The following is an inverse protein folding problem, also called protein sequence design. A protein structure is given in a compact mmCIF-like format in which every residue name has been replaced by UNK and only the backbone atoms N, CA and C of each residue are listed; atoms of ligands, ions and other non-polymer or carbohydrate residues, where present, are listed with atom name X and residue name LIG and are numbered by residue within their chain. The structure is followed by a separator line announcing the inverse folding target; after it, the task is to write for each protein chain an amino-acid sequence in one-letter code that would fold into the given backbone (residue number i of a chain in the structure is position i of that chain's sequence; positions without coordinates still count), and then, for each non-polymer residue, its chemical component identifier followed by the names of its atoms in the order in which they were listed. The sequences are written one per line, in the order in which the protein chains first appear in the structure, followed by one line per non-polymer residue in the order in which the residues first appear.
data_IF_092749381353
#
_entry.id   IF_092749381353
#
_cell.length_a   1.000
_cell.length_b   1.000
_cell.length_c   1.000
_cell.angle_alpha   90.00
_cell.angle_beta   90.00
_cell.angle_gamma   90.00
#
_symmetry.space_group_name_H-M   'P 1'
#
loop_
_entity.id
_entity.type
_entity.pdbx_description
1 polymer ?
#
# COMPACT_ATOMS: atom_id res chain seq x y z
N UNK A 1 -36.29 -5.83 15.40
CA UNK A 1 -35.38 -6.55 14.93
C UNK A 1 -34.03 -6.40 15.06
N UNK A 2 -33.12 -7.78 16.16
CA UNK A 2 -31.94 -7.32 16.57
C UNK A 2 -30.78 -7.67 15.16
N UNK A 3 -30.42 -7.26 15.03
CA UNK A 3 -28.59 -7.27 14.41
C UNK A 3 -27.36 -7.66 14.83
N UNK A 4 -27.22 -8.82 14.79
CA UNK A 4 -25.78 -9.17 15.45
C UNK A 4 -24.83 -8.20 14.69
N UNK A 5 -23.78 -7.66 14.89
CA UNK A 5 -22.81 -7.19 14.47
C UNK A 5 -21.52 -8.03 15.12
N UNK A 6 -20.93 -8.94 13.91
CA UNK A 6 -19.12 -9.58 14.23
C UNK A 6 -18.29 -8.87 13.80
N UNK A 7 -17.31 -8.63 14.51
CA UNK A 7 -16.13 -7.69 14.96
C UNK A 7 -14.95 -8.92 15.09
N UNK A 8 -13.96 -8.97 13.85
CA UNK A 8 -12.63 -10.05 13.61
C UNK A 8 -11.88 -8.58 13.90
N UNK A 9 -10.93 -9.35 14.91
CA UNK A 9 -9.59 -8.69 15.42
C UNK A 9 -8.52 -9.76 14.82
N UNK A 10 -7.66 -9.52 14.39
CA UNK A 10 -6.45 -9.84 14.28
C UNK A 10 -5.14 -9.57 15.32
N UNK A 11 -4.27 -10.67 16.15
CA UNK A 11 -4.06 -10.09 17.04
C UNK A 11 -2.13 -10.23 16.56
N UNK A 12 -1.13 -10.17 17.37
CA UNK A 12 0.05 -11.03 17.56
C UNK A 12 0.09 -12.45 16.32
N UNK A 13 1.26 -12.46 15.41
CA UNK A 13 1.76 -13.82 14.85
C UNK A 13 2.76 -14.61 15.35
N UNK A 14 2.72 -15.93 15.08
CA UNK A 14 3.82 -16.40 15.38
C UNK A 14 4.51 -17.39 14.17
N UNK A 15 5.37 -17.73 14.38
CA UNK A 15 6.40 -18.81 13.71
C UNK A 15 6.23 -20.35 14.63
N UNK A 16 5.86 -21.40 14.35
CA UNK A 16 6.27 -22.12 14.66
C UNK A 16 7.85 -23.53 14.68
N UNK A 17 8.12 -24.15 15.07
CA UNK A 17 8.80 -25.00 14.79
C UNK A 17 8.64 -25.70 13.89
N UNK A 18 10.18 -25.56 12.83
CA UNK A 18 10.03 -26.30 11.09
C UNK A 18 10.09 -27.59 11.70
N UNK A 19 8.61 -28.51 11.64
CA UNK A 19 8.66 -30.12 11.66
C UNK A 19 8.00 -30.25 10.66
N UNK A 20 8.26 -32.00 10.36
CA UNK A 20 7.42 -32.11 10.06
C UNK A 20 6.25 -33.29 10.46
N UNK A 21 5.54 -33.86 9.26
CA UNK A 21 4.02 -34.11 10.18
C UNK A 21 4.23 -35.67 11.13
N UNK A 22 5.40 -36.01 11.06
CA UNK A 22 5.74 -37.12 12.02
C UNK A 22 6.61 -36.16 13.51
N UNK A 23 6.96 -35.09 13.67
CA UNK A 23 7.43 -34.46 14.66
C UNK A 23 8.62 -33.99 14.84
N UNK A 24 9.35 -34.85 13.15
CA UNK A 24 10.92 -34.68 13.19
C UNK A 24 11.35 -33.20 12.29
N UNK A 25 12.47 -32.81 12.99
CA UNK A 25 12.79 -31.73 12.30
C UNK A 25 12.70 -31.51 11.06
N UNK A 26 12.13 -30.47 10.36
CA UNK A 26 12.44 -30.27 8.42
C UNK A 26 13.88 -29.91 8.26
N UNK A 27 14.75 -30.51 7.88
CA UNK A 27 15.94 -29.75 6.96
C UNK A 27 15.99 -29.05 5.92
N UNK A 28 16.73 -28.48 5.50
CA UNK A 28 16.86 -28.09 3.94
C UNK A 28 16.97 -28.99 2.90
N UNK A 29 18.33 -30.11 3.18
CA UNK A 29 18.87 -31.26 3.01
C UNK A 29 17.32 -32.38 2.60
N UNK A 30 16.45 -32.66 3.40
CA UNK A 30 15.53 -33.00 3.69
C UNK A 30 14.73 -33.02 2.28
N UNK A 31 14.56 -30.89 2.47
CA UNK A 31 13.34 -30.62 1.35
C UNK A 31 14.06 -31.12 0.03
N UNK A 32 14.83 -30.60 -0.41
CA UNK A 32 15.94 -30.81 -1.86
C UNK A 32 15.44 -32.41 -2.22
N UNK A 33 15.82 -33.41 -0.99
CA UNK A 33 15.87 -34.67 -1.38
C UNK A 33 14.57 -35.25 -2.01
N UNK A 34 13.74 -34.61 -1.07
CA UNK A 34 11.81 -35.11 -1.05
C UNK A 34 11.46 -34.56 -2.07
N UNK A 35 11.48 -33.11 -2.90
CA UNK A 35 11.00 -32.16 -3.68
C UNK A 35 10.05 -31.80 -2.91
N UNK A 36 10.25 -31.78 -1.41
CA UNK A 36 8.80 -30.34 -0.85
C UNK A 36 9.55 -29.29 -0.73
N UNK A 37 8.69 -28.44 -0.26
CA UNK A 37 9.05 -26.87 -0.02
C UNK A 37 9.00 -26.66 1.32
N UNK A 38 10.56 -26.10 1.77
CA UNK A 38 10.83 -25.24 2.80
C UNK A 38 10.24 -24.56 3.83
N UNK A 39 9.69 -24.37 4.41
CA UNK A 39 8.63 -23.59 4.92
C UNK A 39 8.48 -23.95 6.49
N UNK A 40 7.92 -22.73 7.26
CA UNK A 40 7.15 -22.73 8.53
C UNK A 40 5.45 -22.16 9.00
N UNK A 41 4.93 -22.85 9.38
CA UNK A 41 3.50 -22.81 10.05
C UNK A 41 3.37 -21.34 10.69
N UNK A 42 3.25 -20.56 9.84
CA UNK A 42 2.14 -19.14 9.94
C UNK A 42 0.73 -19.17 10.99
N UNK A 43 1.28 -18.98 12.20
CA UNK A 43 -0.32 -18.85 12.91
C UNK A 43 -0.79 -17.31 13.63
N UNK A 44 -1.82 -17.23 13.54
CA UNK A 44 -2.27 -15.67 13.95
C UNK A 44 -3.11 -15.86 15.15
N UNK A 45 -3.29 -14.92 16.13
CA UNK A 45 -4.63 -14.97 16.83
C UNK A 45 -5.50 -14.12 16.42
N UNK A 46 -6.24 -14.54 16.56
CA UNK A 46 -7.30 -14.29 16.07
C UNK A 46 -8.81 -14.10 17.02
N UNK A 47 -9.82 -12.98 17.50
CA UNK A 47 -10.09 -12.88 18.34
C UNK A 47 -11.55 -12.42 17.85
N UNK A 48 -12.69 -13.04 17.90
CA UNK A 48 -14.27 -13.26 17.41
C UNK A 48 -14.82 -12.35 18.35
N UNK A 49 -15.60 -10.84 18.42
CA UNK A 49 -16.33 -10.41 18.64
C UNK A 49 -17.61 -10.52 18.70
N UNK A 50 -18.80 -10.59 19.42
CA UNK A 50 -20.03 -10.50 18.66
C UNK A 50 -20.68 -9.32 19.75
N UNK A 51 -21.02 -8.54 18.91
CA UNK A 51 -22.37 -7.25 19.47
C UNK A 51 -23.67 -7.50 19.20
N UNK A 52 -24.46 -7.42 19.87
CA UNK A 52 -25.93 -7.61 19.87
C UNK A 52 -26.46 -5.57 19.58
N UNK A 53 -27.05 -5.36 18.60
CA UNK A 53 -27.45 -4.60 18.43
C UNK A 53 -29.22 -4.12 18.41
N UNK A 54 -29.38 -3.15 19.46
CA UNK A 54 -30.83 -2.71 19.76
C UNK A 54 -31.42 -1.72 19.68
N UNK A 55 -31.54 -1.83 18.32
CA UNK A 55 -32.38 -0.77 17.38
C UNK A 55 -33.41 0.31 18.22
N UNK A 56 -33.59 0.10 19.54
CA UNK A 56 -34.26 0.31 20.55
C UNK A 56 -33.75 1.33 21.33
N UNK A 57 -32.15 1.38 21.56
CA UNK A 57 -31.69 2.13 22.93
C UNK A 57 -30.25 2.56 22.41
N UNK A 58 -29.81 2.32 21.39
CA UNK A 58 -28.64 2.84 20.45
C UNK A 58 -27.47 2.28 20.94
N UNK A 59 -27.65 1.18 21.60
CA UNK A 59 -26.41 0.50 22.09
C UNK A 59 -26.13 -0.71 21.76
N UNK A 60 -24.92 -0.85 21.67
CA UNK A 60 -24.05 -2.34 21.47
C UNK A 60 -23.91 -2.88 22.61
N UNK A 61 -24.39 -3.98 22.88
CA UNK A 61 -23.71 -4.85 23.99
C UNK A 61 -22.74 -6.05 23.18
N UNK A 62 -21.75 -6.45 23.99
CA UNK A 62 -20.26 -7.18 23.73
C UNK A 62 -21.23 -8.64 24.43
N UNK A 63 -21.80 -10.13 23.74
CA UNK A 63 -22.24 -10.86 24.11
C UNK A 63 -21.59 -12.02 24.05
N UNK A 64 -20.21 -11.83 23.39
CA UNK A 64 -19.42 -13.45 22.63
C UNK A 64 -17.97 -12.55 22.84
N UNK A 65 -17.07 -13.38 22.87
CA UNK A 65 -15.71 -13.23 22.83
C UNK A 65 -14.87 -14.51 23.04
N UNK A 66 -13.98 -14.92 21.63
CA UNK A 66 -12.84 -16.00 21.88
C UNK A 66 -12.29 -15.58 21.04
N UNK A 67 -10.94 -16.45 21.49
CA UNK A 67 -9.72 -15.90 20.80
C UNK A 67 -8.94 -17.21 21.08
N UNK A 68 -8.58 -17.62 19.64
CA UNK A 68 -7.84 -18.84 19.27
C UNK A 68 -6.65 -18.23 18.37
N UNK A 69 -5.52 -19.32 18.66
CA UNK A 69 -4.10 -19.57 18.15
C UNK A 69 -4.58 -20.39 16.58
N UNK A 70 -5.09 -19.53 15.31
CA UNK A 70 -4.92 -20.39 13.87
C UNK A 70 -4.14 -20.29 13.00
N UNK A 71 -3.55 -21.58 12.80
CA UNK A 71 -2.73 -21.96 11.61
C UNK A 71 -3.22 -20.91 10.31
N UNK A 72 -2.69 -19.65 9.94
CA UNK A 72 -3.13 -19.26 8.84
C UNK A 72 -2.87 -19.66 7.56
N UNK A 73 -1.30 -20.45 7.51
CA UNK A 73 -0.96 -20.98 6.34
C UNK A 73 1.02 -21.52 6.75
N UNK A 74 1.13 -21.71 5.33
CA UNK A 74 2.91 -21.58 5.35
C UNK A 74 3.72 -20.74 4.69
N UNK A 75 4.98 -20.61 5.39
CA UNK A 75 5.60 -19.51 4.34
C UNK A 75 6.74 -20.32 4.30
N UNK A 76 7.18 -20.05 3.21
CA UNK A 76 8.65 -20.18 2.21
C UNK A 76 10.02 -19.48 3.11
N UNK A 77 10.68 -20.47 3.53
CA UNK A 77 11.99 -20.22 4.59
C UNK A 77 13.32 -19.92 3.84
N UNK A 78 13.76 -18.39 3.89
CA UNK A 78 14.78 -18.22 3.27
C UNK A 78 15.86 -19.31 3.78
N UNK A 79 17.19 -19.94 3.13
CA UNK A 79 17.52 -20.54 3.87
C UNK A 79 19.12 -19.41 4.86
N UNK A 80 19.28 -19.63 5.82
CA UNK A 80 20.43 -18.96 6.52
C UNK A 80 19.97 -17.64 7.36
N UNK A 81 18.32 -17.47 6.75
CA UNK A 81 17.96 -16.18 7.60
C UNK A 81 17.33 -16.24 9.39
N UNK A 82 16.82 -15.39 10.11
CA UNK A 82 17.02 -15.66 11.44
C UNK A 82 16.23 -17.05 11.71
N UNK A 83 15.28 -17.02 10.70
CA UNK A 83 14.24 -18.17 11.06
C UNK A 83 14.76 -19.68 11.17
N UNK A 84 15.50 -19.92 10.15
CA UNK A 84 16.23 -21.08 9.36
C UNK A 84 16.83 -21.90 9.98
N UNK A 85 16.63 -23.08 10.45
CA UNK A 85 17.80 -23.81 11.21
C UNK A 85 19.34 -24.16 11.23
N UNK A 86 19.62 -23.55 9.73
CA UNK A 86 20.96 -23.19 9.70
C UNK A 86 21.38 -21.84 10.22
N UNK A 87 21.26 -21.18 10.52
CA UNK A 87 21.24 -19.60 10.91
C UNK A 87 22.40 -20.15 12.07
N UNK A 88 23.17 -19.83 11.98
CA UNK A 88 24.60 -19.73 13.37
C UNK A 88 24.92 -21.25 13.54
N UNK A 89 25.06 -22.06 12.78
CA UNK A 89 25.43 -23.26 13.07
C UNK A 89 26.90 -23.11 12.67
N UNK A 90 27.50 -23.90 13.81
CA UNK A 90 28.97 -24.44 13.43
C UNK A 90 29.37 -24.93 12.08
N UNK A 91 30.31 -25.07 11.70
CA UNK A 91 31.15 -26.12 10.55
C UNK A 91 30.76 -27.31 10.68
N UNK A 92 31.02 -27.42 12.14
CA UNK A 92 30.53 -29.01 12.30
C UNK A 92 29.39 -29.54 12.25
N UNK A 93 28.18 -28.92 12.85
CA UNK A 93 27.12 -28.94 12.93
C UNK A 93 26.39 -29.05 11.68
N UNK A 94 26.82 -27.67 10.32
CA UNK A 94 26.34 -27.80 9.45
C UNK A 94 27.01 -29.52 8.28
N UNK A 95 28.04 -29.69 9.06
CA UNK A 95 28.47 -30.72 8.29
C UNK A 95 27.95 -31.81 8.69
N UNK A 96 27.15 -32.06 10.13
CA UNK A 96 26.47 -33.18 10.90
C UNK A 96 25.03 -33.57 10.18
N UNK A 97 24.75 -31.84 9.44
CA UNK A 97 23.01 -31.70 8.81
C UNK A 97 23.62 -32.09 7.41
N UNK A 98 24.27 -32.59 6.74
CA UNK A 98 25.09 -32.87 5.42
C UNK A 98 24.82 -31.53 4.53
N UNK A 99 24.97 -30.36 5.13
CA UNK A 99 25.27 -29.11 4.79
C UNK A 99 26.54 -28.56 4.36
N UNK A 100 26.89 -28.03 2.92
CA UNK A 100 27.63 -27.37 3.20
C UNK A 100 28.56 -26.40 3.68
N UNK A 101 29.53 -26.11 4.47
CA UNK A 101 29.72 -25.18 5.20
C UNK A 101 30.35 -23.97 4.53
N UNK A 102 30.24 -23.74 3.29
CA UNK A 102 30.53 -22.68 2.79
C UNK A 102 29.26 -22.21 2.21
N UNK A 103 28.06 -23.11 2.70
CA UNK A 103 26.82 -21.96 2.09
C UNK A 103 26.47 -20.83 2.40
N UNK A 104 26.13 -20.48 1.54
CA UNK A 104 26.08 -18.60 1.71
C UNK A 104 24.31 -18.66 2.36
N UNK A 105 23.07 -19.02 1.65
CA UNK A 105 21.79 -19.04 2.16
C UNK A 105 21.86 -18.10 1.38
N UNK A 106 20.28 -17.26 0.88
CA UNK A 106 19.44 -16.10 0.67
C UNK A 106 18.52 -16.43 -0.25
N UNK A 107 18.08 -17.86 -0.34
CA UNK A 107 17.27 -18.47 -1.45
C UNK A 107 16.43 -19.15 -0.91
N UNK A 108 15.41 -19.98 -1.61
CA UNK A 108 14.05 -20.67 -1.05
C UNK A 108 14.18 -21.82 -1.60
N UNK A 109 13.94 -23.20 -0.55
CA UNK A 109 13.95 -24.43 -1.72
C UNK A 109 11.84 -24.51 -1.58
N UNK A 110 11.83 -24.62 -3.20
CA UNK A 110 10.02 -24.77 -3.33
C UNK A 110 10.27 -25.73 -4.38
N UNK A 111 9.55 -26.94 -3.92
CA UNK A 111 9.29 -28.21 -4.17
C UNK A 111 10.65 -29.13 -4.67
N UNK A 112 11.88 -28.87 -3.48
CA UNK A 112 12.83 -29.09 -3.96
C UNK A 112 14.11 -28.64 -4.92
N UNK A 113 13.33 -27.47 -5.36
CA UNK A 113 14.20 -26.34 -6.40
C UNK A 113 14.36 -25.49 -5.64
N UNK A 114 15.72 -24.87 -5.92
CA UNK A 114 15.94 -23.89 -5.25
C UNK A 114 15.57 -22.67 -6.38
N UNK A 115 15.54 -21.50 -5.89
CA UNK A 115 14.68 -20.73 -6.03
C UNK A 115 15.20 -18.92 -5.39
N UNK A 116 15.87 -18.36 -6.41
CA UNK A 116 15.97 -16.92 -5.74
C UNK A 116 15.17 -15.60 -6.32
N UNK A 117 14.94 -14.90 -5.30
CA UNK A 117 14.28 -13.73 -5.72
C UNK A 117 15.12 -12.72 -6.24
N UNK A 118 14.78 -12.18 -7.61
CA UNK A 118 15.78 -11.28 -7.61
C UNK A 118 15.16 -9.58 -7.29
N UNK A 119 16.28 -8.75 -7.59
CA UNK A 119 15.75 -7.29 -6.56
C UNK A 119 14.88 -6.29 -8.32
N UNK A 120 13.36 -6.05 -7.83
CA UNK A 120 13.05 -5.45 -8.83
C UNK A 120 13.23 -4.15 -8.54
N UNK A 121 13.73 -2.74 -9.82
CA UNK A 121 14.03 -1.71 -9.83
C UNK A 121 12.56 -1.34 -9.68
N UNK A 122 12.23 0.14 -8.95
CA UNK A 122 11.14 1.01 -8.78
C UNK A 122 11.29 2.20 -8.54
N UNK A 123 10.39 3.25 -9.47
CA UNK A 123 10.47 4.47 -8.98
C UNK A 123 10.21 4.78 -7.90
N UNK A 124 11.39 5.76 -7.70
CA UNK A 124 11.29 6.22 -6.55
C UNK A 124 10.04 7.01 -6.16
N UNK A 125 9.87 6.47 -4.34
CA UNK A 125 8.83 7.26 -4.00
C UNK A 125 9.09 8.74 -2.88
N UNK A 126 7.95 9.28 -2.81
CA UNK A 126 7.65 10.52 -2.27
C UNK A 126 8.53 11.56 -2.36
N UNK A 127 9.00 11.36 -4.13
CA UNK A 127 9.70 12.51 -5.02
C UNK A 127 8.44 12.87 -5.82
N UNK A 128 8.89 13.88 -5.70
CA UNK A 128 8.61 15.19 -7.52
C UNK A 128 8.79 14.44 -8.79
N UNK A 129 8.33 13.90 -9.78
CA UNK A 129 8.59 13.88 -11.08
C UNK A 129 7.61 14.51 -11.97
N UNK A 130 8.41 15.44 -12.63
CA UNK A 130 7.85 16.67 -13.47
C UNK A 130 8.36 15.35 -15.15
N UNK A 131 7.27 15.25 -16.30
CA UNK A 131 7.57 14.29 -17.53
C UNK A 131 6.61 14.98 -18.69
N UNK A 132 6.36 14.86 -19.84
CA UNK A 132 5.59 14.94 -20.18
C UNK A 132 5.17 13.73 -20.52
N UNK A 133 3.84 13.60 -21.18
CA UNK A 133 3.10 12.46 -21.47
C UNK A 133 3.36 12.10 -23.08
N UNK A 134 3.73 11.23 -23.04
CA UNK A 134 3.99 10.60 -24.89
C UNK A 134 2.79 10.94 -25.30
N UNK A 135 1.66 10.20 -24.74
CA UNK A 135 0.22 9.59 -25.66
C UNK A 135 -0.35 11.37 -25.61
N UNK A 136 -0.60 12.40 -24.68
CA UNK A 136 -1.47 13.19 -24.98
C UNK A 136 -0.72 14.50 -25.28
N UNK A 137 0.61 14.41 -24.92
CA UNK A 137 1.75 15.72 -25.19
C UNK A 137 1.62 16.83 -24.19
N UNK A 138 0.71 16.51 -23.07
CA UNK A 138 0.46 17.14 -21.79
C UNK A 138 1.82 16.93 -20.90
N UNK A 139 2.26 18.08 -20.83
CA UNK A 139 3.11 18.07 -18.94
C UNK A 139 2.28 17.84 -18.08
N UNK A 140 2.74 16.95 -17.58
CA UNK A 140 2.57 16.58 -16.19
C UNK A 140 3.51 16.57 -14.86
N UNK A 141 2.79 16.83 -13.75
CA UNK A 141 3.93 16.48 -12.66
C UNK A 141 3.20 15.70 -11.28
N UNK A 142 3.69 14.40 -11.04
CA UNK A 142 3.40 13.27 -10.68
C UNK A 142 4.12 13.17 -9.13
N UNK A 143 3.21 12.13 -8.22
CA UNK A 143 4.07 11.92 -6.99
C UNK A 143 3.08 10.84 -6.52
N UNK A 144 4.72 9.86 -7.02
CA UNK A 144 4.33 7.98 -6.26
C UNK A 144 4.51 8.25 -4.64
N UNK A 145 3.37 8.47 -3.95
CA UNK A 145 3.31 8.67 -2.53
C UNK A 145 3.31 6.66 -1.67
N UNK A 146 4.22 6.94 -0.76
CA UNK A 146 4.73 6.16 0.03
C UNK A 146 3.78 6.31 1.39
N UNK A 147 2.43 6.05 1.81
CA UNK A 147 2.15 6.42 3.25
C UNK A 147 2.23 5.30 4.21
N UNK A 148 2.43 5.62 4.82
CA UNK A 148 3.11 4.34 6.03
C UNK A 148 1.09 4.49 6.75
N UNK A 149 0.48 3.81 6.24
CA UNK A 149 -0.71 3.35 7.20
C UNK A 149 -0.95 2.46 8.41
N UNK A 150 -1.86 2.70 9.13
CA UNK A 150 -2.04 1.86 10.51
C UNK A 150 -1.69 0.06 9.86
N UNK A 151 -2.22 -0.38 9.06
CA UNK A 151 -1.92 -1.83 8.16
C UNK A 151 -1.35 -1.89 7.26
N UNK A 152 0.39 -1.24 7.27
CA UNK A 152 1.21 -1.24 6.50
C UNK A 152 1.25 0.22 5.68
N UNK A 153 2.26 0.26 4.93
CA UNK A 153 2.57 0.85 3.36
C UNK A 153 1.59 0.63 2.21
N UNK A 154 1.07 1.68 1.83
CA UNK A 154 0.11 2.07 0.90
C UNK A 154 0.55 3.17 0.01
N UNK A 155 0.67 2.67 -2.02
CA UNK A 155 1.04 3.08 -2.60
C UNK A 155 -0.04 4.19 -2.95
N UNK A 156 -0.78 5.32 -2.99
CA UNK A 156 -1.24 6.17 -3.81
C UNK A 156 -0.56 7.18 -4.69
N UNK A 157 -1.13 7.24 -5.58
CA UNK A 157 -0.83 8.58 -6.48
C UNK A 157 -1.25 9.88 -7.00
N UNK A 158 -0.83 10.76 -6.12
CA UNK A 158 -0.75 11.88 -6.56
C UNK A 158 -0.81 12.50 -8.09
N UNK A 159 -1.54 12.92 -8.97
CA UNK A 159 -1.18 13.95 -10.41
C UNK A 159 -1.81 15.14 -10.11
N UNK A 160 -0.84 15.94 -10.38
CA UNK A 160 -1.26 17.44 -11.10
C UNK A 160 -1.00 17.18 -12.93
N UNK A 161 -2.28 17.15 -13.56
CA UNK A 161 -2.11 17.29 -15.02
C UNK A 161 -2.19 18.71 -15.75
N UNK A 162 -1.95 19.12 -16.45
CA UNK A 162 -2.18 20.06 -17.08
C UNK A 162 -3.05 19.86 -18.70
N UNK A 163 -3.86 20.03 -18.40
CA UNK A 163 -5.15 19.42 -20.13
C UNK A 163 -6.24 20.36 -19.88
N UNK A 164 -7.08 20.35 -21.12
CA UNK A 164 -8.32 20.88 -21.46
C UNK A 164 -9.26 20.32 -20.55
N UNK A 165 -10.98 20.85 -20.03
CA UNK A 165 -11.67 20.64 -19.34
C UNK A 165 -12.87 19.83 -20.13
N UNK A 166 -13.68 19.66 -19.15
CA UNK A 166 -15.07 19.04 -20.14
C UNK A 166 -15.37 19.69 -21.40
N UNK A 167 -15.74 18.93 -22.77
CA UNK A 167 -16.34 19.91 -23.87
C UNK A 167 -17.25 21.09 -23.50
N UNK A 168 -17.87 20.47 -21.98
CA UNK A 168 -19.54 20.95 -21.48
C UNK A 168 -18.79 22.63 -21.01
N UNK A 169 -17.67 22.68 -20.34
CA UNK A 169 -17.48 24.11 -19.87
C UNK A 169 -16.92 25.21 -20.43
N UNK A 170 -17.84 26.53 -20.02
CA UNK A 170 -17.08 27.66 -20.86
C UNK A 170 -15.85 27.79 -20.91
N UNK A 171 -14.99 27.38 -20.64
CA UNK A 171 -13.85 27.16 -20.96
C UNK A 171 -12.91 26.10 -21.30
N UNK A 172 -13.74 25.39 -22.20
CA UNK A 172 -12.65 23.69 -23.03
C UNK A 172 -12.12 24.42 -23.93
N UNK A 173 -11.89 25.34 -24.43
CA UNK A 173 -10.73 25.85 -25.01
C UNK A 173 -9.45 26.28 -24.81
N UNK A 174 -9.70 26.32 -23.07
CA UNK A 174 -8.17 26.90 -22.12
C UNK A 174 -8.14 25.63 -21.27
N UNK A 175 -6.79 25.43 -21.02
CA UNK A 175 -6.39 24.15 -20.30
C UNK A 175 -6.35 24.68 -18.65
N UNK A 176 -6.43 23.58 -17.88
CA UNK A 176 -7.20 23.95 -16.46
C UNK A 176 -5.92 22.87 -15.72
N UNK A 177 -5.45 23.39 -14.36
CA UNK A 177 -5.24 22.27 -13.56
C UNK A 177 -6.24 21.77 -13.03
N UNK A 178 -5.96 20.09 -12.83
CA UNK A 178 -6.77 18.85 -12.12
C UNK A 178 -5.31 18.41 -11.72
N UNK A 179 -5.94 17.54 -10.29
CA UNK A 179 -5.52 16.71 -9.28
C UNK A 179 -6.47 15.33 -9.69
N UNK A 180 -5.17 14.43 -10.03
CA UNK A 180 -5.59 13.03 -9.46
C UNK A 180 -5.13 12.44 -8.22
N UNK A 181 -6.29 11.75 -7.67
CA UNK A 181 -5.71 10.84 -6.19
C UNK A 181 -6.44 9.80 -6.95
N UNK A 182 -5.72 8.86 -7.01
CA UNK A 182 -5.40 7.01 -6.98
C UNK A 182 -6.08 7.32 -9.09
N UNK A 183 -6.70 6.28 -9.33
CA UNK A 183 -6.26 6.01 -11.00
C UNK A 183 -8.11 7.12 -11.71
N UNK A 184 -9.03 7.11 -10.61
CA UNK A 184 -10.31 7.35 -11.34
C UNK A 184 -10.78 8.20 -10.52
N UNK A 185 -9.84 9.69 -9.89
CA UNK A 185 -10.85 10.65 -8.96
C UNK A 185 -10.24 12.01 -9.48
N UNK A 186 -10.58 12.82 -10.25
CA UNK A 186 -10.22 13.73 -11.08
C UNK A 186 -10.86 14.68 -10.52
N UNK A 187 -10.25 16.08 -9.78
CA UNK A 187 -10.27 17.24 -8.68
C UNK A 187 -10.27 18.18 -9.20
N UNK A 188 -10.72 19.54 -9.29
CA UNK A 188 -10.14 20.38 -10.18
C UNK A 188 -8.78 21.21 -8.58
N UNK A 189 -7.82 21.76 -8.86
CA UNK A 189 -7.24 21.92 -8.36
C UNK A 189 -7.64 22.72 -6.82
N UNK A 190 -8.30 24.00 -7.77
CA UNK A 190 -9.37 25.00 -6.82
C UNK A 190 -9.89 24.60 -5.53
N UNK A 191 -10.61 23.21 -6.35
CA UNK A 191 -11.53 22.95 -5.29
C UNK A 191 -10.61 21.86 -4.19
N UNK A 192 -10.04 21.18 -4.82
CA UNK A 192 -8.92 20.49 -3.50
C UNK A 192 -8.25 21.68 -2.48
N UNK A 193 -8.12 22.84 -3.03
CA UNK A 193 -7.75 23.84 -2.14
C UNK A 193 -8.26 24.59 -0.87
N UNK A 194 -9.97 24.45 -1.55
CA UNK A 194 -11.47 24.59 -0.44
C UNK A 194 -11.56 23.84 0.38
N UNK A 195 -11.51 22.19 -0.35
CA UNK A 195 -11.92 21.29 0.80
C UNK A 195 -10.40 21.15 1.78
N UNK A 196 -9.35 21.79 1.64
CA UNK A 196 -8.33 21.81 2.61
C UNK A 196 -8.11 22.93 3.84
N UNK A 197 -9.98 24.23 3.43
CA UNK A 197 -9.42 24.69 4.27
C UNK A 197 -9.28 25.87 4.01
N UNK A 198 -8.59 26.33 2.88
CA UNK A 198 -8.27 27.45 2.06
C UNK A 198 -9.24 28.09 1.06
N UNK A 199 -10.27 29.04 1.62
CA UNK A 199 -11.37 29.82 0.73
C UNK A 199 -10.86 30.58 -0.15
N UNK A 200 -9.97 31.42 0.98
CA UNK A 200 -9.48 32.86 -0.25
C UNK A 200 -8.45 32.79 -1.29
N UNK A 201 -8.98 32.89 -2.70
CA UNK A 201 -8.40 32.73 -3.76
C UNK A 201 -6.84 33.02 -3.97
N UNK A 202 -6.51 34.31 -3.32
CA UNK A 202 -5.01 35.14 -3.03
C UNK A 202 -4.36 34.21 -2.51
N UNK A 203 -4.69 33.61 -1.42
CA UNK A 203 -3.73 33.11 -0.67
C UNK A 203 -3.73 31.57 -1.27
N UNK A 204 -4.48 30.90 -2.10
CA UNK A 204 -4.24 29.66 -2.99
C UNK A 204 -3.13 30.41 -4.08
N UNK A 205 -3.56 31.29 -4.09
CA UNK A 205 -2.32 31.31 -5.40
C UNK A 205 -0.85 31.73 -5.29
N UNK A 206 -0.68 32.90 -3.83
CA UNK A 206 0.26 32.73 -2.95
C UNK A 206 0.84 31.12 -3.12
N UNK A 207 0.17 30.26 -2.28
CA UNK A 207 0.37 28.67 -2.02
C UNK A 207 1.15 27.82 -3.45
N UNK A 208 0.89 28.84 -4.60
CA UNK A 208 1.30 27.90 -5.66
C UNK A 208 2.31 29.12 -6.50
N UNK A 209 2.52 30.05 -7.01
CA UNK A 209 3.27 31.10 -7.02
C UNK A 209 3.94 31.82 -6.03
N UNK A 210 5.17 31.57 -6.30
CA UNK A 210 6.36 32.49 -5.20
C UNK A 210 6.01 33.73 -5.37
N UNK A 211 6.37 34.24 -6.88
CA UNK A 211 6.48 35.87 -6.98
C UNK A 211 5.50 35.83 -8.16
N UNK A 212 3.98 36.22 -7.61
CA UNK A 212 3.11 36.71 -8.00
C UNK A 212 3.37 37.95 -8.83
N UNK A 213 3.91 38.64 -8.78
CA UNK A 213 3.96 40.28 -10.32
C UNK A 213 5.22 39.59 -11.30
N UNK A 214 5.47 38.83 -11.61
CA UNK A 214 6.39 38.87 -12.46
C UNK A 214 5.57 37.27 -13.27
N UNK A 215 5.17 36.75 -13.33
CA UNK A 215 4.71 35.38 -13.90
C UNK A 215 2.99 35.23 -14.21
N UNK A 216 3.12 36.11 -15.63
CA UNK A 216 1.89 36.47 -15.72
C UNK A 216 1.32 35.13 -16.63
N UNK A 217 1.91 34.26 -16.97
CA UNK A 217 1.25 33.01 -17.77
C UNK A 217 1.04 31.48 -16.62
N UNK A 218 1.52 31.93 -15.19
CA UNK A 218 1.19 31.23 -14.19
C UNK A 218 -0.36 31.21 -13.88
N UNK A 219 -0.33 33.03 -13.36
CA UNK A 219 -1.75 33.34 -13.13
C UNK A 219 -2.23 33.65 -14.20
N UNK A 220 -2.67 33.52 -15.53
CA UNK A 220 -3.32 33.25 -16.52
C UNK A 220 -4.23 31.88 -16.27
N UNK A 221 -3.60 30.82 -16.12
CA UNK A 221 -3.59 29.58 -15.75
C UNK A 221 -3.97 28.97 -14.78
N UNK A 222 -4.22 29.74 -13.59
CA UNK A 222 -4.91 29.96 -12.18
C UNK A 222 -6.21 30.17 -11.98
N UNK A 223 -6.32 31.36 -12.85
CA UNK A 223 -7.35 32.02 -13.11
C UNK A 223 -8.43 31.15 -13.89
N UNK A 224 -7.60 30.84 -15.14
CA UNK A 224 -8.65 29.67 -15.60
C UNK A 224 -9.30 28.67 -14.91
N UNK A 225 -8.35 28.03 -13.97
CA UNK A 225 -9.05 26.91 -13.01
C UNK A 225 -9.55 27.52 -12.04
N UNK A 226 -9.26 28.67 -11.72
CA UNK A 226 -10.53 29.08 -10.79
C UNK A 226 -11.97 28.91 -11.21
N UNK A 227 -12.32 29.88 -12.79
CA UNK A 227 -13.28 29.90 -13.33
C UNK A 227 -13.69 28.66 -13.63
N UNK A 228 -13.07 27.57 -13.61
CA UNK A 228 -13.84 25.55 -13.85
C UNK A 228 -14.36 25.86 -12.93
N UNK A 229 -13.49 26.04 -11.52
CA UNK A 229 -13.97 25.56 -10.21
C UNK A 229 -15.66 26.44 -9.92
N UNK A 230 -15.34 27.66 -10.23
CA UNK A 230 -16.86 28.11 -10.10
C UNK A 230 -18.02 27.87 -10.83
N UNK A 231 -17.98 27.08 -12.34
CA UNK A 231 -18.79 27.16 -12.79
C UNK A 231 -19.05 25.17 -12.28
N UNK A 232 -18.31 24.63 -11.85
CA UNK A 232 -18.50 22.81 -11.09
C UNK A 232 -19.48 23.65 -9.72
N UNK A 233 -19.51 24.43 -9.11
CA UNK A 233 -20.13 25.05 -8.19
C UNK A 233 -21.38 25.70 -8.66
N UNK A 234 -21.51 26.09 -9.31
CA UNK A 234 -22.83 26.13 -9.83
C UNK A 234 -23.83 25.36 -10.65
N UNK A 235 -23.24 24.06 -11.00
CA UNK A 235 -24.15 23.45 -11.48
C UNK A 235 -24.29 21.97 -10.73
N UNK A 236 -23.92 21.99 -9.41
CA UNK A 236 -24.86 21.21 -8.24
C UNK A 236 -25.37 21.12 -7.28
N UNK A 237 -26.41 22.52 -8.09
CA UNK A 237 -28.01 22.81 -7.14
C UNK A 237 -28.79 22.33 -7.88
#
# INVERSE_FOLDING_TARGET
IKRNKYVLTFGSSSTKNILQEDGSILTPDICRLRNITYNTNLHVNITLLIFENNLTKETETKIYQNSANILLGKIPIMLKSNICILNKLTNNELHNLNECIYEQGGYFIIKGAEKVLISSENVARNKLICNNDSKTGNKRVYILHEIDGKYGKYNTSFKINYEFPSNNSPISSKKVLKVFIKKNLSIPLILLFKALGVLDEQKIINYIVYDNKQDTEINDLLQNSIYEAEYINSTDV
#
